data_IF_305982889826
#
_entry.id   IF_305982889826
#
_cell.length_a   1.000
_cell.length_b   1.000
_cell.length_c   1.000
_cell.angle_alpha   90.00
_cell.angle_beta   90.00
_cell.angle_gamma   90.00
#
_symmetry.space_group_name_H-M   'P 1'
#
loop_
_entity.id
_entity.type
_entity.pdbx_description
1 polymer ?
#
# COMPACT_ATOMS: atom_id res chain seq x y z
N UNK A 1 -23.06 8.72 18.34
CA UNK A 1 -23.17 7.53 17.16
C UNK A 1 -21.48 7.26 16.63
N UNK A 2 -21.28 5.43 15.81
CA UNK A 2 -20.20 5.22 15.45
C UNK A 2 -19.84 6.30 13.92
N UNK A 3 -18.39 6.43 13.69
CA UNK A 3 -18.36 7.28 12.74
C UNK A 3 -18.40 6.38 11.54
N UNK A 4 -18.84 7.06 10.47
CA UNK A 4 -18.73 6.39 9.22
C UNK A 4 -17.46 7.10 8.46
N UNK A 5 -16.90 5.69 8.26
CA UNK A 5 -15.35 6.11 7.47
C UNK A 5 -15.40 5.36 5.85
N UNK A 6 -14.98 5.90 4.82
CA UNK A 6 -14.85 5.49 3.47
C UNK A 6 -13.44 5.18 3.18
N UNK A 7 -13.10 3.65 2.98
CA UNK A 7 -11.99 2.97 2.80
C UNK A 7 -11.78 3.22 1.08
N UNK A 8 -11.26 3.68 0.19
CA UNK A 8 -11.04 4.11 -1.13
C UNK A 8 -9.77 2.59 -1.78
N UNK A 9 -9.94 1.80 -2.37
CA UNK A 9 -9.25 0.50 -2.56
C UNK A 9 -9.21 -0.55 -1.72
N UNK A 10 -10.68 -0.57 -0.86
CA UNK A 10 -10.84 -1.55 -0.28
C UNK A 10 -10.81 -3.21 -0.75
N UNK A 11 -10.67 -3.51 -1.71
CA UNK A 11 -10.74 -4.72 -2.30
C UNK A 11 -9.44 -5.26 -2.50
N UNK A 12 -8.59 -4.30 -2.36
CA UNK A 12 -7.26 -4.57 -2.28
C UNK A 12 -6.26 -5.35 -1.19
N UNK A 13 -4.92 -5.38 -1.12
CA UNK A 13 -4.04 -5.60 0.02
C UNK A 13 -4.42 -5.14 0.96
N UNK A 14 -4.00 -3.84 1.06
CA UNK A 14 -3.67 -2.74 2.33
C UNK A 14 -4.94 -2.19 2.98
N UNK A 15 -5.55 -2.45 2.01
CA UNK A 15 -7.46 -1.56 1.99
C UNK A 15 -8.12 -2.83 2.39
N UNK A 16 -7.98 -4.06 2.19
CA UNK A 16 -8.93 -5.46 2.76
C UNK A 16 -8.27 -5.63 4.02
N UNK A 17 -7.48 -5.44 4.77
CA UNK A 17 -6.82 -5.39 6.14
C UNK A 17 -7.16 -3.93 6.77
N UNK A 18 -7.06 -3.15 6.28
CA UNK A 18 -7.83 -1.96 6.94
C UNK A 18 -8.97 -1.76 7.13
N UNK A 19 -9.96 -2.70 5.94
CA UNK A 19 -11.03 -2.68 6.57
C UNK A 19 -11.62 -3.68 7.82
N UNK A 20 -11.09 -4.94 7.72
CA UNK A 20 -10.94 -5.37 8.89
C UNK A 20 -11.07 -4.82 9.51
N UNK A 21 -9.86 -3.88 10.30
CA UNK A 21 -9.13 -3.01 11.52
C UNK A 21 -10.13 -1.81 11.82
N UNK A 22 -11.01 -1.03 10.69
CA UNK A 22 -11.76 -0.12 11.09
C UNK A 22 -13.30 -0.62 11.74
N UNK A 23 -13.38 -2.11 11.01
CA UNK A 23 -14.91 -2.46 11.71
C UNK A 23 -14.46 -2.73 13.06
N UNK A 24 -13.29 -3.79 13.17
CA UNK A 24 -12.83 -4.18 14.96
C UNK A 24 -12.78 -3.02 15.78
N UNK A 25 -12.85 -1.58 15.29
CA UNK A 25 -12.50 -0.53 15.81
C UNK A 25 -13.89 0.05 16.16
N UNK A 26 -14.88 -0.42 16.06
CA UNK A 26 -16.42 -0.04 15.58
C UNK A 26 -16.87 1.25 15.08
N UNK A 27 -16.28 1.15 13.64
CA UNK A 27 -16.47 2.19 12.88
C UNK A 27 -17.50 1.76 11.67
N UNK A 28 -18.49 2.38 11.64
CA UNK A 28 -19.16 1.76 10.43
C UNK A 28 -18.54 2.02 8.85
N UNK A 29 -18.39 1.20 7.96
CA UNK A 29 -17.14 1.05 7.15
C UNK A 29 -17.97 1.18 5.43
N UNK A 30 -17.67 2.17 4.60
CA UNK A 30 -18.18 2.01 3.53
C UNK A 30 -16.46 1.27 2.87
N UNK A 31 -16.96 0.45 1.84
CA UNK A 31 -15.39 0.08 1.25
C UNK A 31 -15.70 -0.03 -0.27
N UNK A 32 -14.81 1.01 -1.08
CA UNK A 32 -15.08 0.93 -2.34
C UNK A 32 -14.28 -0.30 -2.90
N UNK A 33 -14.69 -1.24 -3.99
CA UNK A 33 -14.19 -2.24 -4.50
C UNK A 33 -14.37 -1.27 -5.90
N UNK A 34 -12.91 -1.78 -6.79
CA UNK A 34 -13.35 -1.03 -8.09
C UNK A 34 -13.95 -2.05 -9.29
N UNK A 35 -14.91 -1.51 -10.15
CA UNK A 35 -16.07 -1.90 -10.44
C UNK A 35 -15.47 -2.74 -11.84
N UNK A 36 -16.13 -3.99 -11.60
CA UNK A 36 -15.09 -4.89 -12.96
C UNK A 36 -16.33 -5.96 -13.27
N UNK A 37 -16.21 -6.30 -14.49
CA UNK A 37 -16.99 -7.32 -15.39
C UNK A 37 -17.42 -8.75 -14.40
N UNK A 38 -16.24 -8.98 -13.94
CA UNK A 38 -16.02 -9.97 -12.97
C UNK A 38 -17.30 -10.27 -11.83
N UNK A 39 -17.96 -9.39 -11.71
CA UNK A 39 -18.34 -8.95 -9.92
C UNK A 39 -17.90 -9.70 -8.95
N UNK A 40 -16.50 -9.38 -9.03
CA UNK A 40 -15.85 -9.81 -7.99
C UNK A 40 -15.39 -8.28 -7.00
N UNK A 41 -15.51 -8.33 -5.63
CA UNK A 41 -14.63 -7.34 -4.68
C UNK A 41 -13.43 -8.06 -4.04
N UNK A 42 -12.76 -8.52 -4.69
CA UNK A 42 -11.49 -8.83 -4.37
C UNK A 42 -11.58 -9.60 -3.47
N UNK A 43 -10.05 -8.92 -2.35
CA UNK A 43 -10.07 -9.41 -0.94
C UNK A 43 -11.02 -9.17 0.26
N UNK A 44 -12.37 -8.49 -0.35
CA UNK A 44 -12.99 -8.19 0.73
C UNK A 44 -14.43 -9.91 1.03
N UNK A 45 -14.15 -10.46 -0.22
CA UNK A 45 -15.19 -11.54 0.12
C UNK A 45 -14.27 -12.66 0.94
N UNK A 46 -12.68 -12.59 0.52
CA UNK A 46 -12.14 -13.00 2.15
C UNK A 46 -12.11 -12.51 3.56
N UNK A 47 -12.98 -11.58 3.69
CA UNK A 47 -13.34 -10.47 5.04
C UNK A 47 -13.85 -11.48 5.78
N UNK A 48 -13.94 -11.53 7.40
CA UNK A 48 -14.51 -11.84 8.42
C UNK A 48 -15.99 -10.59 8.20
N UNK A 49 -15.44 -9.69 8.15
CA UNK A 49 -16.43 -8.86 8.39
C UNK A 49 -17.48 -8.53 6.79
N UNK A 50 -17.48 -8.97 6.06
CA UNK A 50 -17.86 -8.85 4.80
C UNK A 50 -19.46 -8.22 5.08
N UNK A 51 -20.32 -8.99 5.91
CA UNK A 51 -21.77 -8.66 6.41
C UNK A 51 -21.34 -7.41 7.52
N UNK A 52 -20.58 -7.00 7.46
CA UNK A 52 -20.51 -6.05 8.92
C UNK A 52 -20.16 -4.43 8.17
N UNK A 53 -20.00 -4.33 6.43
CA UNK A 53 -19.36 -3.16 5.93
C UNK A 53 -20.74 -2.98 4.57
N UNK A 54 -20.38 -1.66 4.14
CA UNK A 54 -21.29 -1.29 2.98
C UNK A 54 -20.13 -1.30 1.97
N UNK A 55 -20.36 -2.27 0.91
CA UNK A 55 -19.23 -2.70 -0.22
C UNK A 55 -20.17 -1.65 -1.18
N UNK A 56 -19.21 -0.59 -1.76
CA UNK A 56 -19.38 0.18 -3.38
C UNK A 56 -18.85 -0.06 -4.11
N UNK A 57 -19.42 -0.43 -5.64
CA UNK A 57 -18.38 -0.81 -6.50
C UNK A 57 -18.78 0.71 -7.44
N UNK A 58 -17.13 1.29 -8.21
CA UNK A 58 -17.32 2.09 -8.79
C UNK A 58 -15.73 2.73 -8.86
N UNK A 59 -15.20 3.94 -9.55
CA UNK A 59 -14.16 4.18 -10.02
C UNK A 59 -13.97 5.65 -9.31
N UNK A 60 -12.56 5.64 -8.87
CA UNK A 60 -13.00 6.96 -8.22
C UNK A 60 -11.80 8.09 -8.86
N UNK A 61 -11.55 7.54 -10.84
CA UNK A 61 -11.97 8.40 -11.68
C UNK A 61 -13.30 9.35 -12.15
N UNK A 62 -14.47 9.00 -11.54
CA UNK A 62 -15.55 9.50 -12.53
C UNK A 62 -15.93 10.20 -10.69
N UNK A 63 -16.61 11.38 -10.72
CA UNK A 63 -16.17 12.99 -9.91
C UNK A 63 -17.63 12.59 -9.36
N UNK A 64 -18.60 12.15 -10.28
CA UNK A 64 -20.26 12.25 -9.72
C UNK A 64 -19.85 11.15 -8.53
N UNK A 65 -19.52 9.94 -9.12
CA UNK A 65 -19.39 8.63 -8.15
C UNK A 65 -18.82 9.26 -7.00
N UNK A 66 -17.55 10.08 -6.43
CA UNK A 66 -17.07 9.93 -5.70
C UNK A 66 -17.69 11.13 -5.04
N UNK A 67 -19.01 12.48 -5.47
CA UNK A 67 -19.58 13.17 -4.81
C UNK A 67 -20.71 12.18 -4.40
N UNK A 68 -21.24 10.99 -4.23
CA UNK A 68 -21.99 10.14 -3.97
C UNK A 68 -21.60 9.50 -2.74
N UNK A 69 -20.47 8.69 -3.52
CA UNK A 69 -20.08 7.51 -1.71
C UNK A 69 -19.55 8.69 -0.57
N UNK A 70 -19.03 10.22 -1.09
CA UNK A 70 -18.68 10.52 0.17
C UNK A 70 -19.64 11.22 0.93
N UNK A 71 -21.31 11.07 0.70
CA UNK A 71 -22.09 11.50 1.76
C UNK A 71 -21.94 10.83 2.60
N UNK A 72 -22.61 11.82 4.04
CA UNK A 72 -22.46 11.14 5.11
C UNK A 72 -21.31 10.19 5.58
N UNK A 73 -20.00 10.69 5.33
CA UNK A 73 -18.85 10.55 5.99
C UNK A 73 -17.77 11.09 6.50
N UNK A 74 -17.43 10.52 7.49
CA UNK A 74 -16.55 11.21 8.62
C UNK A 74 -15.15 11.26 8.29
N UNK A 75 -14.87 10.54 7.56
CA UNK A 75 -13.48 10.09 7.22
C UNK A 75 -12.87 9.41 5.83
N UNK A 76 -11.89 9.31 5.21
CA UNK A 76 -11.48 8.81 4.43
C UNK A 76 -10.53 8.61 4.44
N UNK A 77 -10.03 6.75 4.08
CA UNK A 77 -8.95 6.14 3.86
C UNK A 77 -8.87 5.86 2.60
N UNK A 78 -7.88 6.97 2.15
CA UNK A 78 -7.89 7.13 0.02
C UNK A 78 -6.24 5.83 0.17
N UNK A 79 -7.01 4.74 -0.68
CA UNK A 79 -5.97 3.84 -0.91
C UNK A 79 -6.01 3.84 -2.01
N UNK A 80 -7.32 3.48 -3.30
CA UNK A 80 -7.42 3.70 -4.70
C UNK A 80 -6.23 4.25 -5.48
N UNK A 81 -5.49 3.11 -6.10
CA UNK A 81 -4.44 3.79 -7.13
C UNK A 81 -3.55 2.38 -7.82
N UNK A 82 -3.12 2.50 -8.79
CA UNK A 82 -2.40 1.57 -10.14
C UNK A 82 -1.27 1.95 -8.83
N UNK A 83 -0.31 0.50 -8.69
CA UNK A 83 0.90 0.50 -7.57
C UNK A 83 1.79 0.23 -8.79
N UNK A 84 1.79 -1.04 -9.76
CA UNK A 84 2.32 -1.92 -10.22
C UNK A 84 3.93 -0.87 -11.37
N UNK A 85 5.05 -0.43 -10.87
CA UNK A 85 6.01 -0.14 -11.32
C UNK A 85 6.29 -0.38 -12.79
N UNK A 86 6.77 -1.97 -13.15
CA UNK A 86 6.57 -2.53 -14.61
C UNK A 86 5.45 -1.99 -15.33
N UNK A 87 4.05 -2.37 -14.72
CA UNK A 87 2.93 -1.60 -15.87
C UNK A 87 2.91 0.07 -16.28
N UNK A 88 3.41 0.84 -15.18
CA UNK A 88 3.98 2.31 -15.35
C UNK A 88 4.24 2.52 -16.13
N UNK A 89 5.03 1.62 -16.66
CA UNK A 89 5.62 1.92 -18.04
C UNK A 89 5.22 1.62 -19.25
N UNK A 90 4.36 1.01 -19.53
CA UNK A 90 3.25 0.63 -20.75
C UNK A 90 1.88 1.09 -20.97
N UNK A 91 1.57 1.80 -19.80
CA UNK A 91 0.40 2.55 -19.10
C UNK A 91 0.58 3.67 -18.70
N UNK A 92 1.17 4.73 -18.77
CA UNK A 92 1.56 6.00 -17.92
C UNK A 92 0.49 6.74 -17.48
N UNK A 93 -0.79 6.85 -18.67
CA UNK A 93 -1.93 7.91 -18.43
C UNK A 93 -3.06 7.17 -17.64
N UNK A 94 -3.25 5.90 -17.57
CA UNK A 94 -3.74 5.16 -16.43
C UNK A 94 -3.58 5.82 -15.35
N UNK A 95 -2.06 5.61 -14.95
CA UNK A 95 -1.49 6.16 -13.43
C UNK A 95 -1.89 8.10 -13.52
N UNK A 96 -1.87 8.55 -14.14
CA UNK A 96 -2.26 10.12 -14.01
C UNK A 96 -3.99 10.20 -13.97
N UNK A 97 -4.57 9.27 -14.18
CA UNK A 97 -6.20 9.16 -14.69
C UNK A 97 -6.66 8.76 -12.81
N UNK A 98 -5.82 7.69 -12.66
CA UNK A 98 -6.37 6.62 -11.42
C UNK A 98 -5.57 7.84 -10.44
N UNK A 99 -4.06 7.98 -10.31
CA UNK A 99 -3.78 8.35 -8.80
C UNK A 99 -4.08 9.75 -8.64
N UNK A 100 -3.57 10.86 -9.62
CA UNK A 100 -3.74 12.36 -9.81
C UNK A 100 -5.19 12.87 -9.86
N UNK A 101 -6.10 12.57 -10.79
CA UNK A 101 -7.27 12.54 -10.99
C UNK A 101 -8.20 11.83 -10.08
N UNK A 102 -7.91 10.83 -9.66
CA UNK A 102 -8.94 10.04 -8.62
C UNK A 102 -8.73 10.70 -7.20
N UNK A 103 -7.31 11.31 -7.00
CA UNK A 103 -6.80 11.57 -5.86
C UNK A 103 -8.31 13.32 -6.07
N UNK A 104 -7.45 14.10 -6.92
CA UNK A 104 -8.65 15.22 -7.12
C UNK A 104 -10.12 14.90 -7.01
N UNK A 105 -10.57 13.91 -7.58
CA UNK A 105 -12.28 13.58 -7.35
C UNK A 105 -11.99 14.04 -5.85
N UNK A 106 -11.92 12.74 -5.16
CA UNK A 106 -12.10 12.63 -3.56
C UNK A 106 -11.78 13.81 -2.92
N UNK A 107 -10.64 14.25 -3.07
CA UNK A 107 -10.27 15.86 -2.02
C UNK A 107 -11.76 16.82 -2.40
N UNK A 108 -12.35 16.75 -3.77
CA UNK A 108 -13.23 17.99 -4.41
C UNK A 108 -14.54 17.63 -3.52
N UNK A 109 -14.73 16.39 -3.67
CA UNK A 109 -15.83 15.34 -2.71
C UNK A 109 -15.89 15.50 -1.28
N UNK A 110 -14.53 14.98 -1.03
CA UNK A 110 -14.45 15.73 0.65
C UNK A 110 -14.49 16.85 0.94
N UNK A 111 -14.51 18.00 0.31
CA UNK A 111 -14.76 19.40 0.83
C UNK A 111 -16.42 19.76 0.78
N UNK A 112 -16.66 19.33 -0.50
CA UNK A 112 -18.28 19.56 -1.17
C UNK A 112 -19.35 18.59 0.20
N UNK A 113 -18.70 17.68 0.65
CA UNK A 113 -19.29 17.04 1.62
C UNK A 113 -19.09 17.03 3.39
N UNK A 114 -18.01 18.24 3.42
CA UNK A 114 -17.67 18.36 4.76
C UNK A 114 -16.99 17.25 5.33
N UNK A 115 -15.90 16.50 4.72
CA UNK A 115 -15.48 15.51 5.31
C UNK A 115 -14.43 16.07 6.08
N UNK A 116 -14.33 15.27 7.98
CA UNK A 116 -13.50 15.99 8.76
C UNK A 116 -12.56 15.77 8.45
N UNK A 117 -11.66 14.34 7.81
CA UNK A 117 -10.49 13.88 7.85
C UNK A 117 -10.47 12.87 6.71
N UNK A 118 -9.33 12.96 5.89
CA UNK A 118 -7.97 12.23 5.12
C UNK A 118 -7.34 11.98 5.06
N UNK A 119 -6.74 10.90 5.40
CA UNK A 119 -5.36 10.14 4.83
C UNK A 119 -5.42 9.56 3.77
N UNK A 120 -4.77 10.56 2.94
CA UNK A 120 -4.34 10.18 2.11
C UNK A 120 -3.16 9.23 1.84
N UNK A 121 -3.18 8.10 0.81
CA UNK A 121 -2.06 7.38 0.77
C UNK A 121 -1.04 7.34 -0.21
N UNK A 122 0.32 7.88 -0.15
CA UNK A 122 1.35 8.01 -1.05
C UNK A 122 2.34 6.65 -0.92
N UNK A 123 3.23 7.07 -0.94
CA UNK A 123 4.57 5.34 -0.76
C UNK A 123 5.86 6.30 -0.59
N UNK A 124 6.94 5.54 -0.29
CA UNK A 124 8.46 5.54 0.03
C UNK A 124 8.97 5.74 -1.59
N UNK A 125 8.03 5.21 -2.38
CA UNK A 125 8.68 5.45 -4.37
C UNK A 125 9.03 6.88 -4.31
N UNK A 126 8.53 7.53 -3.95
CA UNK A 126 7.94 9.26 -3.97
C UNK A 126 10.02 9.47 -3.87
N UNK A 127 10.78 9.02 -2.87
CA UNK A 127 11.87 9.80 -2.29
C UNK A 127 12.94 8.98 -3.73
N UNK A 128 12.66 8.00 -4.62
CA UNK A 128 13.77 7.57 -5.06
C UNK A 128 14.84 6.94 -4.45
N UNK A 129 15.73 6.19 -4.87
CA UNK A 129 17.11 6.18 -4.43
C UNK A 129 17.57 7.10 -3.25
N UNK A 130 17.62 6.38 -1.81
CA UNK A 130 17.81 7.28 -0.92
C UNK A 130 19.44 8.65 -1.11
N UNK A 131 19.25 9.82 -0.93
CA UNK A 131 20.37 10.84 -1.07
C UNK A 131 20.77 10.51 0.13
N UNK A 132 20.32 10.33 1.65
CA UNK A 132 20.80 9.97 3.01
C UNK A 132 19.71 8.84 3.72
N UNK A 133 19.90 8.59 4.84
CA UNK A 133 19.17 7.19 5.50
C UNK A 133 19.92 7.04 7.14
N UNK A 134 18.73 7.20 7.94
CA UNK A 134 17.36 6.88 7.29
C UNK A 134 16.72 8.04 6.77
N UNK A 135 15.72 7.59 5.85
CA UNK A 135 14.82 8.37 5.03
C UNK A 135 13.99 9.10 5.91
N UNK A 136 13.69 10.44 6.31
CA UNK A 136 13.05 11.48 6.90
C UNK A 136 11.79 11.85 6.14
N UNK A 137 10.70 12.76 6.46
CA UNK A 137 10.03 13.71 5.30
C UNK A 137 10.53 14.62 4.69
N UNK A 138 11.22 14.93 4.80
CA UNK A 138 12.75 16.08 4.48
C UNK A 138 13.46 16.17 3.06
N UNK A 139 13.59 14.77 3.18
CA UNK A 139 14.40 14.09 2.02
C UNK A 139 13.77 14.41 0.68
N UNK A 140 14.43 14.85 -0.41
CA UNK A 140 13.93 15.30 -1.65
C UNK A 140 13.17 14.17 -2.52
N UNK A 141 12.42 14.42 -3.05
CA UNK A 141 11.17 13.96 -3.88
C UNK A 141 12.38 13.41 -5.07
N UNK A 142 12.37 12.36 -5.60
CA UNK A 142 12.70 12.01 -6.97
C UNK A 142 11.85 10.89 -7.59
N UNK A 143 10.84 11.25 -8.83
CA UNK A 143 10.73 10.29 -9.15
C UNK A 143 11.52 9.93 -10.13
N UNK A 144 11.69 7.84 -10.07
CA UNK A 144 12.51 7.09 -10.98
C UNK A 144 11.81 6.67 -11.49
N UNK A 145 10.34 6.12 -11.76
CA UNK A 145 8.87 5.41 -12.56
C UNK A 145 7.81 6.82 -12.46
N UNK A 146 7.16 6.42 -13.79
CA UNK A 146 5.99 6.80 -14.28
C UNK A 146 5.00 6.74 -12.76
N UNK A 147 4.88 5.58 -11.93
CA UNK A 147 4.49 5.28 -10.76
C UNK A 147 4.67 6.46 -10.01
N UNK A 148 5.54 6.87 -9.52
CA UNK A 148 6.45 7.32 -8.50
C UNK A 148 6.31 8.65 -8.95
N UNK A 149 5.79 9.36 -10.34
CA UNK A 149 5.50 10.72 -10.54
C UNK A 149 3.86 10.72 -10.34
N UNK A 150 3.49 9.76 -10.49
CA UNK A 150 2.14 10.17 -10.47
C UNK A 150 1.89 9.87 -9.01
N UNK A 151 2.20 9.61 -8.04
CA UNK A 151 2.47 9.44 -6.69
C UNK A 151 3.00 11.16 -5.98
N UNK A 152 3.48 11.45 -6.39
CA UNK A 152 4.20 13.21 -6.08
C UNK A 152 3.14 13.67 -6.96
N UNK A 153 2.25 13.54 -7.83
CA UNK A 153 1.70 14.94 -8.21
C UNK A 153 0.35 14.24 -7.27
N UNK A 154 -0.41 13.25 -7.18
CA UNK A 154 -1.31 12.72 -6.27
C UNK A 154 -0.88 13.66 -4.65
N UNK A 155 0.22 13.84 -4.13
CA UNK A 155 0.62 14.44 -3.11
C UNK A 155 0.45 15.65 -3.12
N UNK A 156 1.17 16.32 -4.18
CA UNK A 156 1.17 17.84 -4.38
C UNK A 156 -0.30 18.40 -4.78
N UNK A 157 -1.00 17.00 -5.22
CA UNK A 157 -2.76 17.67 -5.36
C UNK A 157 -3.96 17.65 -4.20
N UNK A 158 -3.25 16.33 -3.13
CA UNK A 158 -3.74 16.46 -1.77
C UNK A 158 -3.70 17.60 -0.92
N UNK A 159 -2.39 17.81 -0.73
CA UNK A 159 -1.42 19.29 -0.50
C UNK A 159 -2.41 20.31 -0.71
N UNK A 160 -2.66 20.49 -1.59
CA UNK A 160 -3.04 21.98 -2.34
C UNK A 160 -4.55 21.99 -1.76
N UNK A 161 -5.06 20.98 -1.37
CA UNK A 161 -6.41 21.02 -1.08
C UNK A 161 -6.67 21.39 0.45
N UNK A 162 -5.63 20.92 1.23
CA UNK A 162 -5.28 21.55 2.54
C UNK A 162 -5.29 22.93 2.45
N UNK A 163 -3.93 22.97 1.61
CA UNK A 163 -4.07 24.58 1.82
C UNK A 163 -4.56 25.69 1.38
N UNK A 164 -5.41 25.20 0.50
CA UNK A 164 -6.54 26.62 -0.27
C UNK A 164 -8.18 26.21 -0.01
N UNK A 165 -8.50 24.79 0.48
CA UNK A 165 -9.81 24.80 1.23
C UNK A 165 -9.87 24.21 2.60
N UNK A 166 -8.57 24.67 3.24
CA UNK A 166 -8.54 24.54 4.75
C UNK A 166 -9.03 22.52 4.71
N UNK A 167 -8.80 21.77 3.93
CA UNK A 167 -9.57 20.47 3.71
C UNK A 167 -8.55 19.53 5.42
N UNK A 168 -9.26 18.87 6.14
CA UNK A 168 -7.75 18.20 7.40
C UNK A 168 -7.45 16.92 6.65
N UNK A 169 -6.75 16.94 5.90
CA UNK A 169 -5.76 15.86 5.03
C UNK A 169 -4.27 15.48 5.84
N UNK A 170 -3.85 14.28 5.87
CA UNK A 170 -2.81 13.81 6.10
C UNK A 170 -2.12 13.23 4.98
N UNK A 171 -1.39 13.11 4.51
CA UNK A 171 -0.27 12.35 3.84
C UNK A 171 0.24 11.05 4.39
N UNK A 172 0.08 9.79 4.29
CA UNK A 172 0.83 8.82 4.76
C UNK A 172 1.47 8.48 3.92
N UNK A 173 3.29 8.03 3.93
CA UNK A 173 3.74 7.50 2.85
C UNK A 173 4.38 6.24 3.63
N UNK A 174 4.08 4.97 3.58
CA UNK A 174 4.16 3.75 3.75
C UNK A 174 5.37 3.02 3.24
N UNK A 175 6.46 2.67 3.85
CA UNK A 175 7.43 1.66 3.11
C UNK A 175 7.10 0.61 2.81
N UNK A 176 7.90 -0.24 2.18
CA UNK A 176 7.31 -1.29 1.61
C UNK A 176 6.77 -2.46 2.33
N UNK A 177 5.60 -2.05 2.34
CA UNK A 177 4.35 -2.68 3.24
C UNK A 177 4.34 -4.59 2.89
N UNK A 178 4.28 -5.22 3.54
CA UNK A 178 4.20 -6.83 3.13
C UNK A 178 3.11 -7.42 3.88
N UNK A 179 2.50 -8.86 3.40
CA UNK A 179 2.04 -9.48 4.62
C UNK A 179 0.99 -10.30 3.54
N UNK A 180 0.08 -11.17 4.31
CA UNK A 180 -1.24 -11.93 3.28
C UNK A 180 -2.09 -11.36 2.58
N UNK A 181 -2.53 -11.94 1.19
CA UNK A 181 -3.23 -11.17 0.30
C UNK A 181 -2.18 -10.35 -0.91
N UNK A 182 -0.91 -10.07 -0.26
CA UNK A 182 -0.32 -9.52 -0.79
C UNK A 182 -0.04 -9.75 -2.66
N UNK A 183 0.19 -8.75 -3.78
CA UNK A 183 -0.08 -9.40 -4.81
C UNK A 183 1.55 -10.21 -5.39
N UNK A 184 1.44 -10.96 -6.10
CA UNK A 184 2.62 -11.78 -6.40
C UNK A 184 3.51 -11.16 -7.88
N UNK A 185 2.99 -9.44 -7.69
CA UNK A 185 3.87 -8.41 -8.20
C UNK A 185 5.08 -8.40 -7.45
N UNK A 186 5.27 -8.35 -6.12
CA UNK A 186 6.47 -8.05 -5.20
C UNK A 186 6.93 -9.17 -4.53
N UNK A 187 8.12 -8.56 -4.27
CA UNK A 187 9.08 -9.62 -3.93
C UNK A 187 9.10 -10.94 -2.95
N UNK A 188 8.45 -10.50 -2.14
CA UNK A 188 8.18 -11.28 -1.34
C UNK A 188 6.54 -12.82 -1.46
N UNK A 189 5.78 -12.34 -1.91
CA UNK A 189 4.92 -13.04 -2.50
C UNK A 189 5.13 -14.22 -3.72
N UNK A 190 6.35 -13.17 -4.56
CA UNK A 190 6.91 -14.25 -5.64
C UNK A 190 7.95 -14.97 -4.97
N UNK A 191 8.66 -14.93 -3.76
CA UNK A 191 9.61 -16.12 -3.30
C UNK A 191 9.02 -17.15 -2.46
N UNK A 192 7.99 -16.86 -1.83
CA UNK A 192 6.70 -17.61 -1.05
C UNK A 192 6.15 -18.32 -2.45
N UNK A 193 5.30 -18.21 -2.97
CA UNK A 193 4.87 -18.61 -3.97
C UNK A 193 5.35 -19.81 -5.11
N UNK A 194 6.36 -19.48 -5.52
CA UNK A 194 7.48 -19.98 -6.06
C UNK A 194 8.64 -21.38 -5.20
N UNK A 195 8.67 -21.07 -4.18
CA UNK A 195 9.02 -22.20 -3.42
C UNK A 195 7.70 -23.39 -2.71
N UNK A 196 6.48 -22.58 -2.46
CA UNK A 196 5.49 -23.15 -2.20
C UNK A 196 4.72 -24.51 -3.48
N UNK A 197 4.54 -23.69 -4.64
CA UNK A 197 4.59 -24.61 -5.48
C UNK A 197 5.27 -25.36 -6.10
N UNK A 198 6.92 -25.23 -5.84
CA UNK A 198 7.93 -26.49 -6.07
C UNK A 198 9.05 -26.45 -7.27
N UNK A 199 9.06 -25.36 -7.41
CA UNK A 199 9.41 -24.12 -8.58
C UNK A 199 11.06 -24.58 -8.74
N UNK A 200 11.53 -25.43 -9.60
CA UNK A 200 12.91 -26.16 -9.65
C UNK A 200 14.31 -24.29 -8.97
N UNK A 201 13.76 -23.25 -9.72
CA UNK A 201 14.88 -22.50 -9.00
C UNK A 201 13.89 -21.55 -8.67
N UNK A 202 14.30 -20.43 -8.19
CA UNK A 202 13.95 -18.77 -7.99
C UNK A 202 13.83 -18.30 -8.78
N UNK A 203 13.12 -17.45 -9.31
CA UNK A 203 13.16 -16.05 -10.32
C UNK A 203 13.38 -14.84 -9.97
N UNK A 204 14.21 -14.31 -9.80
CA UNK A 204 14.35 -13.23 -9.59
C UNK A 204 14.67 -12.02 -10.07
N UNK A 205 14.49 -10.76 -10.30
CA UNK A 205 15.63 -9.81 -10.44
C UNK A 205 16.55 -9.36 -9.81
N UNK A 206 17.18 -8.28 -9.80
CA UNK A 206 18.67 -7.70 -9.14
C UNK A 206 18.00 -7.73 -7.37
N UNK A 207 18.86 -8.48 -6.57
CA UNK A 207 19.11 -8.86 -5.29
C UNK A 207 19.36 -8.10 -4.35
N UNK A 208 20.16 -7.20 -4.97
CA UNK A 208 21.15 -6.31 -4.05
C UNK A 208 20.30 -4.93 -3.53
N UNK A 209 19.24 -4.41 -4.03
CA UNK A 209 18.47 -3.33 -3.46
C UNK A 209 18.15 -3.68 -2.18
N UNK A 210 17.72 -2.84 -1.04
CA UNK A 210 17.89 -2.68 0.34
C UNK A 210 16.25 -2.04 0.50
N UNK A 211 15.86 -3.04 1.43
CA UNK A 211 14.19 -1.97 1.74
C UNK A 211 14.06 -2.03 3.62
N UNK A 212 12.68 -1.09 3.44
CA UNK A 212 12.62 -1.25 5.05
C UNK A 212 11.17 -1.68 4.61
N UNK A 213 11.09 -3.34 5.23
CA UNK A 213 9.89 -4.05 4.53
C UNK A 213 8.51 -3.64 6.45
N UNK A 214 7.33 -3.21 5.79
CA UNK A 214 6.79 -3.26 7.00
C UNK A 214 5.24 -4.43 6.87
N UNK A 215 4.96 -4.83 8.17
CA UNK A 215 4.00 -5.92 8.12
C UNK A 215 2.45 -5.10 7.99
N UNK A 216 1.71 -5.85 7.23
CA UNK A 216 0.37 -4.64 6.48
C UNK A 216 -0.14 -4.49 8.29
N UNK A 217 -0.18 -5.60 9.05
CA UNK A 217 -1.07 -4.69 10.35
C UNK A 217 -0.37 -3.68 10.75
N UNK A 218 1.32 -3.55 11.11
CA UNK A 218 1.60 -2.51 11.32
C UNK A 218 1.18 -0.90 10.36
N UNK A 219 1.32 -1.65 9.09
CA UNK A 219 1.02 -0.11 7.96
C UNK A 219 -0.22 0.13 8.33
N UNK A 220 -1.31 -0.80 8.56
CA UNK A 220 -2.62 -0.81 8.78
C UNK A 220 -3.05 0.10 10.26
N UNK A 221 -2.56 -0.22 11.31
CA UNK A 221 -2.26 0.69 12.21
C UNK A 221 -1.59 2.08 12.48
N UNK A 222 -0.92 1.96 11.66
CA UNK A 222 -0.71 3.63 10.85
C UNK A 222 -1.50 4.47 10.69
N UNK A 223 -1.74 4.08 9.66
CA UNK A 223 -3.07 4.57 9.40
C UNK A 223 -4.25 5.03 10.45
N UNK A 224 -4.69 4.10 11.38
CA UNK A 224 -5.39 4.47 12.61
C UNK A 224 -4.81 5.71 13.14
N UNK A 225 -3.62 5.44 13.60
CA UNK A 225 -2.54 6.34 14.53
C UNK A 225 -2.47 8.07 14.17
N UNK A 226 -2.65 7.71 12.49
CA UNK A 226 -2.61 9.40 11.76
C UNK A 226 -3.95 9.69 12.12
N UNK A 227 -4.75 8.76 11.70
CA UNK A 227 -6.55 9.95 11.75
C UNK A 227 -6.59 9.80 13.11
N UNK A 228 -6.34 9.42 14.02
CA UNK A 228 -7.09 10.06 15.37
C UNK A 228 -5.64 10.89 16.27
N UNK A 229 -4.83 11.32 15.16
CA UNK A 229 -4.13 12.51 15.92
C UNK A 229 -4.18 14.14 15.51
N UNK A 230 -4.66 15.16 16.00
CA UNK A 230 -5.22 16.31 15.38
C UNK A 230 -3.00 16.86 14.68
N UNK A 231 -2.32 16.69 15.63
CA UNK A 231 -1.39 16.74 14.91
C UNK A 231 -0.87 16.07 13.52
N UNK A 232 -1.34 15.87 12.87
CA UNK A 232 -0.86 14.64 12.31
C UNK A 232 -2.13 15.80 10.77
N UNK A 233 -2.67 16.94 10.81
CA UNK A 233 -3.58 17.66 9.95
C UNK A 233 -2.40 18.00 9.09
N UNK A 234 -2.20 18.45 7.99
CA UNK A 234 -1.29 18.96 7.12
C UNK A 234 0.02 18.28 6.72
N UNK A 235 0.11 17.59 7.70
CA UNK A 235 1.59 17.04 7.46
C UNK A 235 1.72 15.63 6.49
N UNK A 236 2.96 15.43 6.06
CA UNK A 236 3.74 14.40 5.81
C UNK A 236 3.95 13.32 6.84
N UNK A 237 3.45 11.88 6.30
CA UNK A 237 3.88 10.82 8.07
C UNK A 237 4.58 9.71 7.25
N UNK A 238 5.67 9.28 7.32
CA UNK A 238 6.50 7.96 7.08
C UNK A 238 6.10 7.05 7.71
N UNK A 239 5.56 5.92 7.23
CA UNK A 239 5.16 4.47 7.90
C UNK A 239 5.94 3.87 7.68
N UNK A 240 6.90 3.11 8.71
CA UNK A 240 7.79 1.83 8.52
C UNK A 240 8.40 1.23 9.47
N UNK A 241 9.10 0.53 9.49
CA UNK A 241 9.21 -0.53 10.71
C UNK A 241 10.71 -0.47 11.10
N UNK A 242 12.12 1.49 10.69
CA UNK A 242 13.24 1.53 10.87
C UNK A 242 14.03 0.71 11.12
N UNK A 243 13.88 -0.42 9.63
CA UNK A 243 14.63 -1.89 9.85
C UNK A 243 15.05 -2.25 8.11
N UNK A 244 16.12 -1.73 8.02
CA UNK A 244 16.81 -2.01 6.62
C UNK A 244 17.64 -3.40 6.20
N UNK A 245 17.04 -4.38 5.28
CA UNK A 245 17.23 -5.29 4.57
C UNK A 245 17.49 -5.54 3.10
N UNK A 246 18.67 -6.34 2.93
CA UNK A 246 19.07 -6.58 1.11
C UNK A 246 17.10 -7.55 0.57
N UNK A 247 16.95 -7.75 -0.42
CA UNK A 247 16.03 -8.54 -0.98
C UNK A 247 17.09 -10.16 -0.86
N UNK A 248 17.79 -9.94 -1.49
CA UNK A 248 18.92 -10.83 -0.90
C UNK A 248 18.78 -11.80 0.49
N UNK A 249 19.25 -10.92 1.33
CA UNK A 249 19.07 -11.80 2.62
C UNK A 249 17.57 -11.35 2.99
N UNK A 250 16.59 -11.11 2.44
CA UNK A 250 14.96 -11.04 2.96
C UNK A 250 14.92 -12.83 2.25
N UNK A 251 15.24 -13.01 0.93
CA UNK A 251 15.56 -14.28 0.22
C UNK A 251 15.82 -15.41 1.38
N UNK A 252 17.03 -15.51 1.71
CA UNK A 252 17.53 -16.65 2.58
C UNK A 252 16.82 -16.73 4.15
N UNK A 253 16.16 -15.63 4.57
CA UNK A 253 15.05 -15.20 5.84
C UNK A 253 14.15 -16.23 5.23
N UNK A 254 13.15 -15.65 4.02
CA UNK A 254 12.03 -16.74 3.79
C UNK A 254 12.37 -18.05 3.46
N UNK A 255 13.63 -18.66 2.95
CA UNK A 255 14.29 -19.94 2.51
C UNK A 255 14.28 -20.77 4.30
N UNK A 256 14.92 -20.15 4.77
CA UNK A 256 15.29 -20.69 6.37
C UNK A 256 13.72 -20.97 7.07
N UNK A 257 12.86 -19.97 6.95
CA UNK A 257 11.61 -20.39 7.94
C UNK A 257 10.94 -21.44 7.03
N UNK A 258 10.93 -21.02 5.74
CA UNK A 258 10.48 -22.60 4.58
C UNK A 258 11.17 -23.53 4.55
N UNK A 259 12.06 -23.76 5.43
CA UNK A 259 12.74 -25.48 5.57
C UNK A 259 13.46 -25.50 3.83
N UNK A 260 13.53 -24.51 3.11
CA UNK A 260 14.12 -24.92 1.60
C UNK A 260 15.34 -24.40 0.99
N UNK A 261 16.14 -25.21 0.45
CA UNK A 261 17.17 -25.36 -0.29
C UNK A 261 17.37 -24.73 -1.33
N UNK A 262 15.99 -24.23 -2.14
CA UNK A 262 15.94 -23.90 -3.59
C UNK A 262 16.72 -22.98 -3.99
N UNK A 263 17.79 -22.82 -4.39
CA UNK A 263 18.63 -21.67 -5.24
C UNK A 263 17.76 -20.76 -6.36
N UNK A 264 18.66 -19.57 -6.55
CA UNK A 264 17.72 -18.58 -7.16
C UNK A 264 18.71 -18.11 -8.75
N UNK A 265 18.12 -17.81 -9.74
CA UNK A 265 18.25 -17.51 -10.54
C UNK A 265 17.97 -15.93 -11.03
N UNK A 266 19.10 -15.26 -11.56
CA UNK A 266 18.62 -14.03 -12.11
C UNK A 266 17.75 -14.05 -13.55
N UNK A 267 16.45 -13.08 -13.46
CA UNK A 267 15.58 -13.36 -14.93
C UNK A 267 15.65 -12.09 -15.00
N UNK A 268 16.09 -12.08 -16.29
CA UNK A 268 16.55 -10.24 -16.77
C UNK A 268 15.11 -9.91 -17.42
N UNK A 269 13.68 -10.29 -17.23
CA UNK A 269 12.40 -9.77 -17.74
C UNK A 269 11.99 -8.95 -16.43
N UNK A 270 12.82 -9.35 -15.55
CA UNK A 270 12.86 -8.82 -13.74
C UNK A 270 13.61 -7.79 -13.28
N UNK A 271 14.46 -7.38 -14.18
CA UNK A 271 15.88 -6.64 -13.79
C UNK A 271 14.82 -5.20 -14.39
N UNK A 272 14.56 -4.31 -13.74
CA UNK A 272 13.92 -2.69 -14.02
C UNK A 272 15.60 -1.87 -14.51
N UNK A 273 14.63 -1.01 -15.71
CA UNK A 273 15.77 0.08 -16.25
C UNK A 273 16.45 0.37 -15.32
N UNK A 274 17.96 0.57 -15.33
CA UNK A 274 18.70 0.95 -14.43
C UNK A 274 18.50 2.46 -13.57
N UNK A 275 17.88 3.12 -14.02
CA UNK A 275 18.02 4.67 -13.66
C UNK A 275 16.01 4.44 -12.68
N UNK A 276 15.73 2.95 -13.16
CA UNK A 276 14.21 3.35 -13.12
C UNK A 276 14.82 2.40 -11.43
N UNK A 277 15.46 1.75 -11.44
CA UNK A 277 15.92 1.20 -10.21
C UNK A 277 15.82 1.93 -8.93
N UNK A 278 14.91 1.38 -7.99
CA UNK A 278 15.28 2.54 -6.26
C UNK A 278 16.37 1.54 -5.73
N UNK A 279 17.69 1.95 -5.60
CA UNK A 279 18.72 1.08 -4.88
C UNK A 279 18.24 0.73 -3.59
N UNK A 280 18.01 1.97 -2.63
CA UNK A 280 18.10 1.97 -1.16
C UNK A 280 16.44 3.15 -0.41
N UNK A 281 16.05 1.85 0.32
CA UNK A 281 14.93 2.71 1.21
C UNK A 281 14.81 2.29 2.46
N UNK A 282 15.07 3.43 3.64
CA UNK A 282 14.81 2.89 4.74
C UNK A 282 14.27 4.27 5.75
N UNK A 283 13.25 3.59 6.50
CA UNK A 283 12.42 4.85 6.92
C UNK A 283 12.91 5.76 8.37
N UNK A 284 13.19 6.46 8.05
CA UNK A 284 12.97 7.51 9.88
C UNK A 284 11.39 7.14 10.39
N UNK A 285 11.23 6.68 11.39
CA UNK A 285 9.64 6.54 11.69
C UNK A 285 9.59 7.01 12.86
N UNK A 286 10.76 8.30 13.08
CA UNK A 286 10.57 9.48 14.49
C UNK A 286 9.51 10.02 14.47
N UNK A 287 9.36 10.80 13.30
CA UNK A 287 8.56 11.45 13.33
C UNK A 287 6.52 10.90 13.53
N UNK A 288 6.50 9.54 12.99
CA UNK A 288 4.81 8.99 13.33
C UNK A 288 4.98 9.06 15.38
N UNK A 289 6.29 8.37 15.90
CA UNK A 289 6.23 8.21 16.94
C UNK A 289 5.63 9.33 17.95
N UNK A 290 6.64 10.28 16.92
CA UNK A 290 5.89 11.61 18.02
C UNK A 290 4.91 11.98 17.80
N UNK A 291 3.80 12.23 16.86
CA UNK A 291 3.11 12.76 16.69
C UNK A 291 1.92 12.42 17.31
N UNK A 292 1.98 10.99 16.80
CA UNK A 292 1.03 9.41 17.63
C UNK A 292 1.10 8.72 18.65
N UNK A 293 0.41 7.81 19.06
CA UNK A 293 1.09 6.22 19.69
C UNK A 293 1.28 5.44 18.95
N UNK A 294 1.85 5.43 17.68
CA UNK A 294 2.26 4.13 16.58
C UNK A 294 3.56 3.98 17.37
N UNK A 295 3.68 2.85 17.35
CA UNK A 295 4.48 1.65 17.64
C UNK A 295 4.29 -0.08 17.05
N UNK A 296 5.12 -0.24 15.89
CA UNK A 296 5.60 -1.62 14.85
C UNK A 296 5.54 -2.38 16.44
N UNK A 297 4.80 -3.20 16.33
CA UNK A 297 4.24 -5.20 16.83
C UNK A 297 4.47 -6.08 16.06
N UNK A 298 5.00 -6.14 14.93
CA UNK A 298 5.74 -7.47 14.19
C UNK A 298 7.34 -6.89 13.58
N UNK A 299 8.34 -7.37 14.38
CA UNK A 299 9.44 -7.85 13.53
C UNK A 299 9.49 -8.50 12.27
N UNK A 300 10.16 -8.52 11.37
CA UNK A 300 10.61 -9.00 10.45
C UNK A 300 10.45 -10.47 9.78
N UNK A 301 10.76 -11.22 10.91
CA UNK A 301 10.83 -12.74 10.91
C UNK A 301 9.27 -13.00 11.27
N UNK A 302 8.72 -12.35 12.30
CA UNK A 302 7.15 -13.15 13.20
C UNK A 302 6.57 -12.30 11.94
N UNK A 303 6.38 -11.05 10.98
CA UNK A 303 5.67 -11.06 9.93
C UNK A 303 5.47 -11.97 9.05
N UNK A 304 7.00 -11.95 8.35
CA UNK A 304 7.17 -13.11 7.49
C UNK A 304 6.96 -14.59 7.62
N UNK A 305 7.17 -14.85 9.05
CA UNK A 305 6.31 -16.46 9.39
C UNK A 305 5.00 -16.24 9.18
N UNK A 306 4.02 -15.60 10.03
CA UNK A 306 2.81 -15.49 9.54
C UNK A 306 2.17 -14.87 8.14
N UNK A 307 2.55 -14.53 7.69
CA UNK A 307 2.86 -14.03 5.72
C UNK A 307 2.89 -15.64 4.88
N UNK A 308 4.13 -16.19 5.18
CA UNK A 308 4.28 -18.08 5.11
C UNK A 308 2.97 -18.94 4.90
N UNK A 309 2.86 -19.00 6.52
CA UNK A 309 1.73 -19.47 6.73
C UNK A 309 0.50 -19.04 6.26
N UNK A 310 0.08 -18.30 5.73
CA UNK A 310 -0.96 -17.75 4.90
C UNK A 310 -0.61 -18.30 3.78
N UNK A 311 -0.22 -17.85 2.90
CA UNK A 311 0.65 -18.14 1.67
C UNK A 311 0.34 -20.03 1.23
N UNK A 312 0.85 -20.59 2.14
CA UNK A 312 0.94 -22.45 2.03
C UNK A 312 -0.48 -22.67 2.68
N UNK A 313 -1.68 -21.97 2.63
CA UNK A 313 -2.83 -22.53 2.53
C UNK A 313 -3.60 -22.83 1.50
N UNK A 314 -4.08 -23.98 0.62
CA UNK A 314 -4.43 -24.31 -0.60
C UNK A 314 -4.60 -23.55 -1.12
N UNK A 315 -6.29 -23.11 -0.50
CA UNK A 315 -7.93 -22.08 -0.71
C UNK A 315 -6.53 -20.24 -1.14
N UNK A 316 -5.34 -20.29 -0.59
CA UNK A 316 -5.23 -18.74 -0.68
C UNK A 316 -4.10 -19.16 -2.11
N UNK A 317 -3.05 -20.12 -2.15
CA UNK A 317 -1.78 -20.77 -2.69
C UNK A 317 -2.26 -20.91 -4.56
N UNK A 318 -4.15 -21.54 -4.23
CA UNK A 318 -4.40 -21.33 -5.79
C UNK A 318 -4.88 -20.36 -6.42
N UNK A 319 -5.07 -18.72 -5.82
CA UNK A 319 -5.37 -17.82 -6.20
C UNK A 319 -3.99 -16.98 -6.90
N UNK A 320 -2.83 -17.65 -6.94
CA UNK A 320 -1.85 -16.94 -7.36
C UNK A 320 -1.11 -17.90 -8.47
N UNK A 321 -0.51 -17.47 -9.60
CA UNK A 321 0.29 -17.95 -10.85
C UNK A 321 1.50 -17.37 -10.61
N UNK A 322 2.08 -18.50 -9.77
CA UNK A 322 3.60 -18.72 -9.71
C UNK A 322 4.77 -18.23 -10.94
N UNK A 323 4.30 -19.40 -11.40
CA UNK A 323 4.83 -19.92 -12.77
C UNK A 323 5.19 -18.61 -13.59
N UNK A 324 4.11 -17.38 -13.75
CA UNK A 324 4.03 -15.86 -14.49
C UNK A 324 5.13 -14.87 -13.66
N UNK A 325 5.81 -14.17 -14.88
CA UNK A 325 5.81 -12.77 -14.72
C UNK A 325 4.80 -12.05 -14.16
N UNK A 326 4.08 -11.39 -13.02
CA UNK A 326 3.00 -10.55 -12.75
C UNK A 326 3.60 -9.47 -12.89
N UNK A 327 2.88 -8.77 -14.37
CA UNK A 327 3.05 -7.28 -14.28
C UNK A 327 1.77 -6.36 -13.51
#
# INVERSE_FOLDING_TARGET
MSKTVLVTGADGFIGSHLTEMLVKEGLNVKALSQYNSFNSWGWLEDCDCLDEIEVLSGDVRDSQFCMHITKNVDQIYHLAALIAIPYSYIAPESYLDTNIKGTLNICQAAVANDVERIIHTSTSEVYGTAQYVPIDENHPLQPQSPYSASKIGADAMAMSFFNAFDLPLTIARPFNTYGPRQSARAVIPTIITQIATGEKSIKLGDVSPTRDFNYVKDTCMGFLALASSNKCVGETVNIGSNYEISVGDTLNLIRDIMGSGVEFVTDEERIRPKKSEVNRLWCDNTKIRSITNFNSRHDLKSGLTSTIEWFLKPENLKKYKAYLYNV
#
